data_IF_182192078665
#
_entry.id   IF_182192078665
#
_cell.length_a   1.000
_cell.length_b   1.000
_cell.length_c   1.000
_cell.angle_alpha   90.00
_cell.angle_beta   90.00
_cell.angle_gamma   90.00
#
_symmetry.space_group_name_H-M   'P 1'
#
loop_
_entity.id
_entity.type
_entity.pdbx_description
1 polymer ?
#
# COMPACT_ATOMS: atom_id res chain seq x y z
N UNK A 1 3.10 14.75 -36.54
CA UNK A 1 3.01 13.95 -35.23
C UNK A 1 4.61 13.83 -34.43
N UNK A 2 4.40 13.92 -33.12
CA UNK A 2 5.30 14.09 -32.49
C UNK A 2 5.94 12.85 -32.12
N UNK A 3 7.10 12.08 -32.11
CA UNK A 3 8.09 10.94 -32.89
C UNK A 3 7.67 10.17 -31.37
N UNK A 4 6.69 8.69 -31.01
CA UNK A 4 6.95 8.09 -29.98
C UNK A 4 8.11 7.55 -29.15
N UNK A 5 9.32 8.08 -29.89
CA UNK A 5 10.51 7.30 -30.19
C UNK A 5 10.82 8.40 -28.98
N UNK A 6 10.49 9.89 -29.22
CA UNK A 6 11.14 10.93 -28.14
C UNK A 6 10.57 10.93 -26.73
N UNK A 7 9.06 10.70 -26.53
CA UNK A 7 8.74 10.52 -25.12
C UNK A 7 9.26 9.47 -24.22
N UNK A 8 9.42 8.73 -24.83
CA UNK A 8 10.65 6.84 -24.56
C UNK A 8 11.99 7.12 -24.03
N UNK A 9 12.79 8.13 -24.89
CA UNK A 9 13.93 8.66 -24.29
C UNK A 9 14.11 9.84 -23.34
N UNK A 10 12.81 10.61 -23.51
CA UNK A 10 12.77 11.83 -22.60
C UNK A 10 12.60 10.93 -21.21
N UNK A 11 11.98 9.98 -20.78
CA UNK A 11 11.49 9.23 -19.60
C UNK A 11 12.91 8.58 -19.51
N UNK A 12 13.89 7.75 -20.08
CA UNK A 12 14.77 7.08 -19.99
C UNK A 12 15.98 8.44 -19.55
N UNK A 13 16.12 9.39 -20.33
CA UNK A 13 17.25 10.06 -20.19
C UNK A 13 17.37 10.80 -18.51
N UNK A 14 15.67 10.88 -18.09
CA UNK A 14 15.59 11.21 -16.76
C UNK A 14 15.99 10.59 -15.60
N UNK A 15 15.41 9.22 -15.83
CA UNK A 15 16.23 7.75 -14.92
C UNK A 15 17.55 7.94 -14.86
N UNK A 16 18.12 8.17 -16.38
CA UNK A 16 19.66 8.05 -16.39
C UNK A 16 20.37 9.26 -15.38
N UNK A 17 19.76 10.68 -15.32
CA UNK A 17 19.95 11.70 -14.38
C UNK A 17 19.83 11.38 -13.08
N UNK A 18 18.74 10.54 -12.58
CA UNK A 18 18.14 10.24 -11.27
C UNK A 18 16.90 11.12 -10.76
N UNK A 19 16.81 11.45 -11.67
CA UNK A 19 15.24 12.23 -11.74
C UNK A 19 13.76 11.34 -11.89
N UNK A 20 13.93 10.78 -10.78
CA UNK A 20 12.82 9.44 -10.60
C UNK A 20 11.44 10.42 -10.87
N UNK A 21 11.14 11.56 -10.46
CA UNK A 21 9.81 12.23 -10.17
C UNK A 21 9.12 12.82 -11.52
N UNK A 22 10.81 13.93 -12.32
CA UNK A 22 10.91 14.03 -13.72
C UNK A 22 10.10 12.61 -14.31
N UNK A 23 10.99 11.55 -14.34
CA UNK A 23 10.58 10.84 -15.19
C UNK A 23 9.26 9.94 -15.34
N UNK A 24 8.61 9.78 -13.76
CA UNK A 24 7.40 9.38 -13.44
C UNK A 24 5.99 10.31 -14.51
N UNK A 25 6.21 11.74 -14.25
CA UNK A 25 5.20 12.97 -14.84
C UNK A 25 5.44 12.62 -16.22
N UNK A 26 6.84 12.36 -17.11
CA UNK A 26 7.14 12.28 -18.39
C UNK A 26 6.17 11.02 -18.86
N UNK A 27 6.32 9.71 -18.17
CA UNK A 27 5.85 8.84 -18.63
C UNK A 27 4.11 8.93 -17.94
N UNK A 28 3.76 9.53 -16.81
CA UNK A 28 2.30 10.07 -17.32
C UNK A 28 1.52 10.95 -17.99
N UNK A 29 2.19 11.71 -18.75
CA UNK A 29 1.99 12.39 -19.50
C UNK A 29 1.96 11.61 -21.21
N UNK A 30 3.11 10.97 -21.05
CA UNK A 30 2.73 9.79 -22.25
C UNK A 30 1.77 9.17 -22.18
N UNK A 31 1.68 8.69 -21.60
CA UNK A 31 0.44 7.76 -21.53
C UNK A 31 -1.09 8.07 -21.49
N UNK A 32 -0.85 9.50 -21.10
CA UNK A 32 -1.92 10.46 -21.04
C UNK A 32 -2.72 10.42 -22.59
N UNK A 33 -1.36 10.77 -23.57
CA UNK A 33 -1.13 10.93 -24.85
C UNK A 33 -2.08 9.48 -25.58
N UNK A 34 -0.76 8.31 -25.45
CA UNK A 34 -1.68 7.13 -25.87
C UNK A 34 -1.28 6.07 -24.87
N UNK A 35 -2.40 5.32 -24.43
CA UNK A 35 -2.59 4.67 -23.51
C UNK A 35 -2.22 3.21 -24.11
N UNK A 36 -1.81 3.43 -25.57
CA UNK A 36 -2.10 1.70 -26.10
C UNK A 36 -0.55 1.71 -26.34
N UNK A 37 -0.24 2.46 -26.61
CA UNK A 37 1.47 2.47 -26.47
C UNK A 37 2.62 1.36 -25.71
N UNK A 38 2.71 0.61 -26.19
CA UNK A 38 3.20 -0.84 -25.41
C UNK A 38 4.82 -0.21 -24.60
N UNK A 39 5.60 0.20 -25.07
CA UNK A 39 6.44 0.98 -24.59
C UNK A 39 6.38 2.56 -23.27
N UNK A 40 5.95 2.91 -23.89
CA UNK A 40 5.38 4.20 -22.77
C UNK A 40 4.59 2.80 -21.27
N UNK A 41 3.68 2.39 -21.74
CA UNK A 41 3.31 1.59 -21.09
C UNK A 41 4.18 0.88 -20.02
N UNK A 42 5.03 0.03 -20.71
CA UNK A 42 6.21 -0.68 -20.03
C UNK A 42 6.95 0.18 -19.00
N UNK A 43 7.08 1.59 -19.12
CA UNK A 43 7.76 2.63 -18.17
C UNK A 43 6.98 2.67 -17.21
N UNK A 44 5.57 3.29 -17.63
CA UNK A 44 4.18 3.74 -16.77
C UNK A 44 4.65 3.16 -15.50
N UNK A 45 4.09 1.86 -15.67
CA UNK A 45 3.88 0.70 -15.08
C UNK A 45 5.09 0.61 -13.64
N UNK A 46 6.28 0.64 -13.96
CA UNK A 46 7.13 0.06 -12.78
C UNK A 46 7.81 1.95 -12.00
N UNK A 47 7.53 3.22 -12.88
CA UNK A 47 7.16 4.23 -11.84
C UNK A 47 6.57 4.38 -11.07
N UNK A 48 5.20 4.39 -11.40
CA UNK A 48 3.96 4.59 -10.85
C UNK A 48 3.87 3.45 -9.65
N UNK A 49 4.19 2.56 -9.62
CA UNK A 49 4.28 1.26 -8.51
C UNK A 49 5.51 1.55 -7.23
N UNK A 50 6.43 2.22 -7.68
CA UNK A 50 7.24 2.64 -6.47
C UNK A 50 6.36 4.05 -5.76
N UNK A 51 6.02 5.12 -6.95
CA UNK A 51 5.27 5.92 -6.12
C UNK A 51 3.88 5.07 -5.46
N UNK A 52 3.24 4.38 -5.82
CA UNK A 52 2.17 3.26 -5.08
C UNK A 52 2.49 2.82 -3.50
N UNK A 53 3.64 1.86 -3.44
CA UNK A 53 4.16 1.41 -2.41
C UNK A 53 4.55 2.89 -1.69
N UNK A 54 5.43 4.21 -2.02
CA UNK A 54 5.41 5.13 -1.04
C UNK A 54 4.28 5.73 -0.67
N UNK A 55 3.28 5.66 -1.21
CA UNK A 55 2.43 6.28 -0.67
C UNK A 55 1.25 5.56 0.28
N UNK A 56 1.21 4.09 0.06
CA UNK A 56 0.95 3.07 1.35
C UNK A 56 1.76 3.24 2.42
N UNK A 57 3.10 3.52 2.19
CA UNK A 57 3.74 3.46 3.74
C UNK A 57 3.74 4.88 4.28
N UNK A 58 3.50 5.85 3.72
CA UNK A 58 3.15 7.47 3.79
C UNK A 58 1.86 7.64 4.93
N UNK A 59 0.72 6.53 4.37
CA UNK A 59 -0.78 6.07 4.83
C UNK A 59 -0.72 5.35 6.13
N UNK A 60 0.40 4.96 6.10
CA UNK A 60 0.92 3.74 7.48
C UNK A 60 1.28 4.48 8.43
N UNK A 61 1.93 5.13 8.01
CA UNK A 61 3.04 5.86 8.90
C UNK A 61 1.95 7.39 9.75
N UNK A 62 1.30 7.80 8.77
CA UNK A 62 0.22 9.52 8.98
C UNK A 62 -0.70 8.56 10.30
N UNK A 63 -1.13 7.11 10.15
CA UNK A 63 -2.24 6.73 10.89
C UNK A 63 -1.24 6.21 12.42
N UNK A 64 0.02 6.06 12.05
CA UNK A 64 0.62 5.52 12.87
C UNK A 64 1.25 6.75 13.94
N UNK A 65 1.52 7.63 13.77
CA UNK A 65 1.50 9.29 14.14
C UNK A 65 0.40 9.90 14.75
N UNK A 66 -0.86 9.46 14.09
CA UNK A 66 -2.09 10.09 14.74
C UNK A 66 -2.80 9.31 16.02
N UNK A 67 -2.41 7.93 15.91
CA UNK A 67 -2.56 7.48 17.40
C UNK A 67 -1.75 7.34 18.58
N UNK A 68 -0.05 7.62 17.90
CA UNK A 68 0.56 8.17 18.72
C UNK A 68 0.37 9.57 19.59
N UNK A 69 0.27 10.39 18.56
CA UNK A 69 -0.22 11.96 19.08
C UNK A 69 -1.74 11.82 20.46
N UNK A 70 -2.77 11.18 19.57
CA UNK A 70 -3.90 11.11 20.27
C UNK A 70 -3.90 10.04 21.56
N UNK A 71 -3.37 9.28 21.81
CA UNK A 71 -2.51 8.18 22.81
C UNK A 71 -4.22 7.76 23.09
N UNK A 72 -4.56 6.80 22.38
CA UNK A 72 -6.19 6.18 21.91
C UNK A 72 -6.03 4.90 22.78
N UNK A 73 -6.57 4.59 23.81
CA UNK A 73 -6.71 3.43 24.54
C UNK A 73 -6.70 2.32 23.65
N UNK A 74 -6.07 0.90 23.73
CA UNK A 74 -6.34 -0.31 22.90
C UNK A 74 -7.47 -0.58 22.55
N UNK A 75 -8.37 -0.45 24.06
CA UNK A 75 -10.07 -1.04 23.95
C UNK A 75 -11.26 0.34 23.41
N UNK A 76 -10.46 1.25 23.13
CA UNK A 76 -11.74 2.37 22.18
C UNK A 76 -11.05 2.19 20.84
N UNK A 77 -12.79 2.50 20.17
CA UNK A 77 -12.57 2.47 18.78
C UNK A 77 -12.14 3.62 18.29
N UNK A 78 -11.06 2.52 17.24
CA UNK A 78 -10.11 3.73 16.65
C UNK A 78 -10.81 3.73 15.15
N UNK A 79 -10.59 5.69 14.85
CA UNK A 79 -11.09 6.00 13.71
C UNK A 79 -9.93 6.94 13.34
N UNK A 80 -10.14 6.64 11.90
CA UNK A 80 -8.99 7.66 10.81
C UNK A 80 -9.22 8.96 11.21
N UNK A 81 -8.42 9.48 11.22
CA UNK A 81 -9.27 11.29 10.49
C UNK A 81 -9.08 11.30 9.15
N UNK A 82 -10.02 12.51 8.95
CA UNK A 82 -9.98 12.54 7.70
C UNK A 82 -8.66 13.10 6.80
N UNK A 83 -7.36 13.21 7.28
CA UNK A 83 -6.25 13.57 6.54
C UNK A 83 -5.77 11.94 6.38
N UNK A 84 -5.74 11.00 7.98
CA UNK A 84 -4.92 9.95 7.39
C UNK A 84 -5.63 9.10 6.53
N UNK A 85 -7.36 9.01 6.21
CA UNK A 85 -8.44 8.51 5.67
C UNK A 85 -8.07 8.78 3.86
N UNK A 86 -7.63 10.50 3.85
CA UNK A 86 -7.06 10.65 2.66
C UNK A 86 -6.15 9.98 1.94
N UNK A 87 -4.88 9.73 2.89
CA UNK A 87 -3.73 9.00 2.52
C UNK A 87 -4.18 7.95 1.80
N UNK A 88 -4.62 6.91 2.47
CA UNK A 88 -5.25 6.02 2.10
C UNK A 88 -5.98 5.31 0.60
N UNK A 89 -7.06 6.16 0.79
CA UNK A 89 -7.54 6.78 -0.72
C UNK A 89 -6.36 6.62 -1.90
N UNK A 90 -5.30 8.28 -1.50
CA UNK A 90 -4.39 8.54 -2.12
C UNK A 90 -3.38 6.93 -2.90
N UNK A 91 -3.05 6.39 -2.22
CA UNK A 91 -2.89 5.45 -2.38
C UNK A 91 -3.40 4.26 -2.88
N UNK A 92 -4.79 4.30 -2.58
CA UNK A 92 -5.56 3.67 -3.14
C UNK A 92 -5.88 3.96 -5.03
N UNK A 93 -6.23 4.57 -5.43
CA UNK A 93 -5.57 5.50 -6.51
C UNK A 93 -4.70 5.42 -7.48
N UNK A 94 -3.67 5.47 -6.77
CA UNK A 94 -2.51 5.22 -7.43
C UNK A 94 -2.00 3.37 -7.59
N UNK A 95 -2.74 2.67 -7.17
CA UNK A 95 -2.95 0.92 -7.47
C UNK A 95 -3.76 1.09 -8.61
N UNK A 96 -5.07 1.96 -8.84
CA UNK A 96 -5.70 1.94 -9.27
C UNK A 96 -5.47 2.44 -11.17
N UNK A 97 -4.43 3.52 -10.72
CA UNK A 97 -4.16 4.09 -11.98
C UNK A 97 -3.19 2.62 -12.77
N UNK A 98 -2.66 2.10 -12.05
CA UNK A 98 -1.87 1.28 -12.38
C UNK A 98 -2.51 0.27 -13.03
N UNK A 99 -3.67 -0.40 -12.12
CA UNK A 99 -4.16 -1.50 -13.01
C UNK A 99 -5.03 -1.31 -14.00
N UNK A 100 -5.16 -0.44 -14.35
CA UNK A 100 -5.88 0.77 -15.74
C UNK A 100 -5.07 0.40 -16.69
N UNK A 101 -3.69 0.79 -16.35
CA UNK A 101 -2.58 0.07 -17.66
C UNK A 101 -2.10 -1.21 -17.45
N UNK A 102 -2.17 -1.82 -16.91
CA UNK A 102 -1.92 -3.63 -16.67
C UNK A 102 -3.00 -3.88 -15.83
N UNK A 103 -4.06 -4.23 -16.01
CA UNK A 103 -5.33 -5.38 -14.88
C UNK A 103 -4.83 -6.50 -14.75
N UNK A 104 -3.93 -6.78 -15.10
CA UNK A 104 -3.58 -8.43 -15.12
C UNK A 104 -2.22 -8.71 -13.86
N UNK A 105 -1.79 -6.91 -13.32
CA UNK A 105 -0.62 -7.14 -12.76
C UNK A 105 -0.79 -7.39 -11.07
N UNK A 106 -0.20 -8.90 -11.32
CA UNK A 106 -0.42 -9.51 -10.21
C UNK A 106 0.17 -8.81 -8.88
N UNK A 107 1.10 -8.42 -9.12
CA UNK A 107 1.82 -7.62 -7.33
C UNK A 107 0.94 -6.10 -7.43
N UNK A 108 0.52 -5.54 -8.31
CA UNK A 108 -0.51 -4.46 -7.77
C UNK A 108 -1.56 -4.68 -7.19
N UNK A 109 -2.30 -6.04 -7.68
CA UNK A 109 -3.34 -6.37 -6.88
C UNK A 109 -3.11 -7.01 -5.93
N UNK A 110 -2.13 -7.73 -5.78
CA UNK A 110 -1.89 -7.91 -3.95
C UNK A 110 -1.85 -6.82 -3.28
N UNK A 111 -1.36 -6.03 -3.36
CA UNK A 111 -0.91 -4.46 -2.72
C UNK A 111 -2.16 -4.23 -2.54
N UNK A 112 -2.96 -4.07 -3.57
CA UNK A 112 -4.39 -3.50 -3.28
C UNK A 112 -5.38 -3.73 -2.44
N UNK A 113 -5.34 -4.78 -2.44
CA UNK A 113 -5.79 -5.88 -1.63
C UNK A 113 -5.57 -6.17 -0.19
N UNK A 114 -3.63 -5.71 0.30
CA UNK A 114 -3.49 -5.46 0.98
C UNK A 114 -3.96 -4.00 1.94
N UNK A 115 -4.12 -3.36 1.00
CA UNK A 115 -3.61 -1.94 0.87
C UNK A 115 -6.03 -1.72 1.74
N UNK A 116 -6.67 -2.41 1.14
CA UNK A 116 -8.28 -2.27 1.43
C UNK A 116 -8.19 -2.86 2.59
N UNK A 117 -7.66 -4.25 3.07
CA UNK A 117 -7.87 -5.03 4.20
C UNK A 117 -7.03 -3.76 5.31
N UNK A 118 -6.13 -3.37 5.01
CA UNK A 118 -5.45 -2.57 6.52
C UNK A 118 -6.04 -1.01 6.50
N UNK A 119 -6.66 -0.68 5.52
CA UNK A 119 -7.48 0.67 5.48
C UNK A 119 -8.70 0.16 6.50
N UNK A 120 -9.50 -0.35 6.42
CA UNK A 120 -10.51 -1.03 7.05
C UNK A 120 -10.61 -2.49 7.25
N UNK A 121 -10.64 -2.73 7.88
CA UNK A 121 -10.43 -4.53 8.17
C UNK A 121 -12.34 -5.19 8.42
N UNK A 122 -13.11 -4.54 8.49
CA UNK A 122 -14.04 -4.87 8.37
C UNK A 122 -14.47 -4.51 6.96
N UNK A 123 -14.78 -3.92 6.44
CA UNK A 123 -15.14 -2.96 4.92
C UNK A 123 -14.11 -3.69 3.81
N UNK A 124 -13.10 -3.44 3.98
CA UNK A 124 -12.16 -3.84 3.27
C UNK A 124 -12.14 -5.36 2.96
N UNK A 125 -12.08 -6.32 4.00
CA UNK A 125 -12.11 -7.38 3.52
C UNK A 125 -12.74 -8.63 2.50
N UNK A 126 -13.74 -7.88 2.24
CA UNK A 126 -14.64 -8.75 0.97
C UNK A 126 -13.70 -8.71 -0.15
N UNK A 127 -13.33 -7.19 -0.59
CA UNK A 127 -13.14 -6.82 -1.51
C UNK A 127 -11.62 -7.03 -1.77
N UNK A 128 -10.90 -7.47 -0.63
CA UNK A 128 -9.46 -7.84 -0.23
C UNK A 128 -9.59 -9.46 -0.83
N UNK A 129 -10.68 -10.42 -0.58
CA UNK A 129 -10.81 -11.81 -0.54
C UNK A 129 -11.19 -11.89 -2.18
N UNK A 130 -11.84 -10.96 -2.39
CA UNK A 130 -11.90 -11.32 -3.96
C UNK A 130 -10.65 -10.99 -5.04
N UNK A 131 -10.13 -10.23 -4.70
CA UNK A 131 -8.71 -9.84 -5.14
C UNK A 131 -8.43 -11.00 -4.67
N UNK A 132 -7.79 -11.63 -3.72
CA UNK A 132 -6.67 -12.61 -3.58
C UNK A 132 -7.03 -13.30 -4.29
N UNK A 133 -8.50 -14.16 -3.96
CA UNK A 133 -8.85 -15.52 -4.54
C UNK A 133 -8.83 -15.32 -5.89
N UNK A 134 -8.87 -14.20 -7.05
CA UNK A 134 -8.82 -14.70 -8.52
C UNK A 134 -7.26 -14.61 -8.75
N UNK A 135 -6.34 -13.59 -7.80
CA UNK A 135 -4.94 -14.05 -8.04
C UNK A 135 -4.72 -16.05 -7.65
N UNK A 136 -5.18 -16.16 -6.93
CA UNK A 136 -5.03 -17.36 -6.39
C UNK A 136 -5.49 -18.66 -7.51
N UNK A 137 -6.51 -18.40 -8.06
CA UNK A 137 -7.37 -19.14 -9.02
C UNK A 137 -6.44 -19.08 -10.49
N UNK A 138 -5.68 -18.19 -10.58
CA UNK A 138 -4.86 -17.78 -11.91
C UNK A 138 -3.29 -18.12 -12.02
N UNK A 139 -3.05 -18.18 -10.20
CA UNK A 139 -2.01 -18.43 -10.04
C UNK A 139 -1.69 -19.43 -8.72
N UNK A 140 -1.74 -20.49 -8.52
CA UNK A 140 -1.77 -21.54 -7.32
C UNK A 140 -0.96 -21.79 -6.87
N UNK A 141 0.10 -21.92 -7.57
CA UNK A 141 1.69 -21.59 -7.05
C UNK A 141 2.47 -20.58 -6.32
N UNK A 142 1.52 -19.36 -6.27
CA UNK A 142 1.62 -18.08 -5.86
C UNK A 142 1.40 -18.35 -3.75
N UNK A 143 2.30 -18.59 -3.61
CA UNK A 143 2.30 -19.53 -1.81
C UNK A 143 2.02 -17.65 -0.95
N UNK A 144 2.54 -16.93 -1.69
CA UNK A 144 2.16 -15.54 -0.30
C UNK A 144 1.07 -14.96 -0.88
N UNK A 145 0.04 -15.44 -1.68
CA UNK A 145 -1.32 -15.19 -1.67
C UNK A 145 -1.87 -15.95 -1.55
N UNK A 146 -1.60 -17.11 -0.74
CA UNK A 146 -2.05 -18.18 0.10
C UNK A 146 -2.13 -18.19 1.78
N UNK A 147 -0.77 -17.07 2.15
CA UNK A 147 -0.53 -16.71 3.03
C UNK A 147 -1.78 -15.41 3.61
N UNK A 148 -1.73 -14.39 2.63
CA UNK A 148 -2.50 -13.29 2.73
C UNK A 148 -3.95 -13.74 2.68
N UNK A 149 -4.18 -14.69 2.14
CA UNK A 149 -5.95 -14.84 2.09
C UNK A 149 -6.13 -15.38 3.33
N UNK A 150 -5.16 -16.61 3.91
CA UNK A 150 -5.21 -16.63 5.81
C UNK A 150 -5.18 -15.63 6.73
N UNK A 151 -4.65 -14.75 6.30
CA UNK A 151 -4.37 -13.69 7.87
C UNK A 151 -6.11 -13.17 6.84
N UNK A 152 -6.34 -12.58 6.17
CA UNK A 152 -7.46 -11.82 5.65
C UNK A 152 -9.16 -12.28 6.15
N UNK A 153 -8.73 -13.80 5.95
CA UNK A 153 -10.23 -14.56 6.06
C UNK A 153 -10.47 -14.95 7.08
N UNK A 154 -10.08 -14.57 8.28
CA UNK A 154 -10.65 -15.06 9.99
C UNK A 154 -9.87 -13.59 10.49
N UNK A 155 -10.91 -12.97 11.73
CA UNK A 155 -10.24 -11.87 12.57
C UNK A 155 -9.21 -12.40 13.18
N UNK A 156 -7.89 -11.70 13.64
CA UNK A 156 -7.39 -12.51 14.48
C UNK A 156 -7.70 -11.99 16.32
N UNK A 157 -7.06 -13.57 16.83
CA UNK A 157 -7.37 -13.42 17.94
C UNK A 157 -6.41 -12.30 18.69
N UNK A 158 -5.40 -12.46 18.44
CA UNK A 158 -4.28 -12.04 19.08
C UNK A 158 -4.52 -10.23 19.20
N UNK A 159 -4.90 -9.62 18.05
CA UNK A 159 -5.42 -8.36 18.60
C UNK A 159 -6.78 -8.01 18.60
N UNK A 160 -7.93 -8.58 18.79
CA UNK A 160 -8.94 -8.70 18.46
C UNK A 160 -10.06 -8.07 16.71
N UNK A 161 -8.62 -8.22 15.75
CA UNK A 161 -8.59 -7.97 14.92
C UNK A 161 -8.46 -6.42 13.99
N UNK A 162 -8.36 -5.73 15.36
CA UNK A 162 -7.84 -4.61 15.10
C UNK A 162 -6.43 -4.28 13.98
N UNK A 163 -5.86 -4.89 13.77
CA UNK A 163 -4.68 -5.00 13.04
C UNK A 163 -3.46 -4.04 13.61
N UNK A 164 -3.81 -3.85 14.56
CA UNK A 164 -2.73 -3.20 15.48
C UNK A 164 -2.33 -3.80 16.84
N UNK A 165 -0.71 -3.30 17.18
CA UNK A 165 -0.25 -4.19 18.11
C UNK A 165 -1.10 -3.65 19.06
N UNK A 166 -1.17 -4.82 19.87
CA UNK A 166 -1.63 -4.66 21.62
C UNK A 166 -0.66 -4.30 22.94
N UNK A 167 0.33 -4.47 22.01
CA UNK A 167 1.71 -3.85 23.32
C UNK A 167 2.14 -2.58 23.26
N UNK A 168 1.75 -2.12 21.82
CA UNK A 168 1.91 -0.55 21.94
C UNK A 168 1.01 0.25 21.52
N UNK A 169 -0.05 -0.57 21.73
CA UNK A 169 -1.32 -0.03 20.80
C UNK A 169 -1.65 0.76 19.59
N UNK A 170 -1.00 0.23 18.53
CA UNK A 170 -0.66 1.01 17.39
C UNK A 170 0.65 2.23 17.06
N UNK A 171 0.78 2.02 18.21
CA UNK A 171 1.61 3.15 18.26
C UNK A 171 3.08 3.20 17.82
N UNK A 172 3.61 1.83 17.64
CA UNK A 172 5.35 1.26 17.32
C UNK A 172 6.18 1.34 18.35
N UNK A 173 5.37 2.66 19.07
CA UNK A 173 6.77 2.92 20.96
C UNK A 173 5.87 2.83 22.04
N UNK A 174 6.68 2.37 23.01
CA UNK A 174 6.47 2.81 24.45
C UNK A 174 7.16 3.56 25.04
N UNK A 175 6.61 4.13 26.12
CA UNK A 175 6.98 5.12 26.55
C UNK A 175 7.09 5.15 28.12
N UNK A 176 8.07 4.77 29.14
CA UNK A 176 8.80 4.23 30.15
C UNK A 176 9.57 5.66 30.54
N UNK A 177 8.97 6.32 31.86
CA UNK A 177 9.65 7.55 32.16
C UNK A 177 9.72 8.69 31.49
N UNK A 178 8.99 8.95 30.52
CA UNK A 178 9.05 9.59 29.48
C UNK A 178 10.36 9.36 28.38
N UNK A 179 10.73 8.24 28.39
CA UNK A 179 11.69 7.78 27.14
C UNK A 179 11.23 6.99 26.71
N UNK A 180 10.88 7.57 25.24
CA UNK A 180 10.14 6.68 24.42
C UNK A 180 10.96 5.16 23.34
N UNK A 181 10.94 4.26 23.31
CA UNK A 181 11.55 3.26 22.60
C UNK A 181 10.96 2.44 22.00
N UNK A 182 11.15 1.98 21.21
CA UNK A 182 10.56 1.29 19.74
C UNK A 182 9.99 -0.12 20.49
N UNK A 183 8.90 0.19 20.14
CA UNK A 183 8.31 -1.79 20.29
C UNK A 183 8.56 -2.96 20.16
N UNK A 184 9.29 -3.80 20.81
CA UNK A 184 10.05 -4.55 20.81
C UNK A 184 9.05 -5.89 19.87
N UNK A 185 7.79 -5.95 20.06
CA UNK A 185 7.06 -7.10 20.01
C UNK A 185 6.52 -6.63 18.09
N UNK A 186 7.03 -5.55 17.61
CA UNK A 186 6.47 -5.27 16.16
C UNK A 186 7.66 -4.69 15.75
N UNK A 187 8.47 -4.55 16.46
CA UNK A 187 9.94 -4.04 16.12
C UNK A 187 9.21 -2.66 15.53
N UNK A 188 8.74 -1.43 15.90
CA UNK A 188 8.47 0.14 15.69
C UNK A 188 7.22 0.24 14.59
N UNK A 189 7.02 -1.12 13.97
CA UNK A 189 5.82 -0.88 13.18
C UNK A 189 4.23 -0.40 13.24
N UNK A 190 4.28 -0.67 14.88
CA UNK A 190 3.14 -0.58 15.23
C UNK A 190 1.77 -1.99 14.79
N UNK A 191 1.98 -2.24 14.06
CA UNK A 191 0.69 -3.24 13.48
C UNK A 191 1.01 -4.62 13.92
N UNK A 192 -0.05 -5.57 14.24
CA UNK A 192 0.20 -6.43 14.68
C UNK A 192 0.99 -7.58 14.29
N UNK A 193 1.99 -8.44 14.81
CA UNK A 193 2.91 -9.42 14.39
C UNK A 193 2.05 -10.54 13.44
N UNK A 194 0.93 -10.53 13.84
CA UNK A 194 0.73 -12.27 13.79
C UNK A 194 -0.07 -11.79 12.27
N UNK A 195 -1.24 -11.28 12.31
CA UNK A 195 -2.02 -10.59 10.88
C UNK A 195 -2.00 -9.35 10.38
N UNK A 196 -0.81 -8.80 10.97
CA UNK A 196 -0.39 -7.54 9.84
C UNK A 196 0.86 -8.11 8.44
N UNK A 197 -0.47 -7.86 8.02
CA UNK A 197 0.11 -7.72 6.39
C UNK A 197 1.01 -6.59 6.20
N UNK A 198 2.10 -6.92 5.74
CA UNK A 198 3.19 -5.53 5.16
C UNK A 198 3.45 -5.37 3.82
#
# INVERSE_FOLDING_TARGET
MPDDSDSVAQIQAALDRGDADGARALAREAYARDPSDGKVRELYVPLHLAQAIRLAAEAREARRRDIARRRIPYDEDFEDTPEVARAFEAALEAHEAILRADPGNEKVLMMKAVLLFRKDREKGRTEALGILRAIRDSRPENRQVAFAIRKVERPCERCSDTGFCPRCAGRGFRSLLRIERACDACHGQGICPVCGIL
#
